data_IF_894465116365
#
_entry.id   IF_894465116365
#
_cell.length_a   1.000
_cell.length_b   1.000
_cell.length_c   1.000
_cell.angle_alpha   90.00
_cell.angle_beta   90.00
_cell.angle_gamma   90.00
#
_symmetry.space_group_name_H-M   'P 1'
#
loop_
_entity.id
_entity.type
_entity.pdbx_description
1 polymer ?
#
# COMPACT_ATOMS: atom_id res chain seq x y z
N UNK A 1 9.09 4.97 1.15
CA UNK A 1 8.52 4.90 2.39
C UNK A 1 8.88 6.40 3.01
N UNK A 2 10.39 7.68 2.77
CA UNK A 2 10.29 8.32 3.21
C UNK A 2 9.14 9.21 2.42
N UNK A 3 8.68 9.15 1.33
CA UNK A 3 7.24 9.75 0.80
C UNK A 3 6.40 9.80 1.75
N UNK A 4 6.17 8.80 2.27
CA UNK A 4 5.06 8.75 3.58
C UNK A 4 4.83 9.15 4.36
N UNK A 5 6.42 9.32 5.13
CA UNK A 5 6.61 10.15 5.87
C UNK A 5 6.55 11.90 6.10
N UNK A 6 6.98 12.23 4.98
CA UNK A 6 6.89 13.61 4.49
C UNK A 6 5.93 14.18 4.63
N UNK A 7 4.59 13.04 3.97
CA UNK A 7 3.03 13.38 3.74
C UNK A 7 2.94 13.45 5.14
N UNK A 8 2.02 14.78 5.08
CA UNK A 8 1.62 15.67 6.57
C UNK A 8 0.57 14.53 6.77
N UNK A 9 -0.94 13.96 6.41
CA UNK A 9 -1.60 13.00 6.62
C UNK A 9 -1.42 11.92 6.95
N UNK A 10 -0.06 11.23 6.08
CA UNK A 10 0.26 9.96 6.02
C UNK A 10 1.04 10.03 7.25
N UNK A 11 1.93 10.49 7.60
CA UNK A 11 2.84 10.72 8.88
C UNK A 11 2.21 10.90 9.89
N UNK A 12 0.93 11.95 9.96
CA UNK A 12 0.49 12.19 11.38
C UNK A 12 -0.72 10.26 11.93
N UNK A 13 -1.21 10.12 10.48
CA UNK A 13 -1.99 8.52 10.81
C UNK A 13 -0.93 7.73 11.02
N UNK A 14 0.31 7.93 10.95
CA UNK A 14 0.78 6.81 10.93
C UNK A 14 0.31 5.41 10.23
N UNK A 15 1.74 4.37 9.68
CA UNK A 15 1.25 3.57 8.80
C UNK A 15 2.07 2.08 9.32
N UNK A 16 1.89 1.07 8.75
CA UNK A 16 2.93 0.02 9.46
C UNK A 16 3.25 -0.44 7.48
N UNK A 17 4.37 -1.61 7.83
CA UNK A 17 4.86 -2.26 6.34
C UNK A 17 5.60 -3.43 6.65
N UNK A 18 4.74 -4.54 5.80
CA UNK A 18 4.76 -5.21 6.02
C UNK A 18 5.40 -6.37 4.76
N UNK A 19 6.35 -7.08 4.44
CA UNK A 19 6.83 -8.03 3.47
C UNK A 19 5.22 -9.08 3.18
N UNK A 20 5.04 -9.14 1.75
CA UNK A 20 4.09 -10.63 1.62
C UNK A 20 4.56 -11.44 0.51
N UNK A 21 3.74 -12.17 0.45
CA UNK A 21 4.17 -13.39 -0.79
C UNK A 21 2.49 -13.25 -1.13
N UNK A 22 2.52 -12.28 -2.75
CA UNK A 22 1.12 -12.81 -3.68
C UNK A 22 0.80 -13.57 -4.76
N UNK A 23 0.37 -14.51 -4.78
CA UNK A 23 -0.20 -15.42 -5.55
C UNK A 23 -0.75 -15.03 -6.33
N UNK A 24 -0.70 -15.52 -7.71
CA UNK A 24 -1.93 -15.59 -8.78
C UNK A 24 -1.56 -15.10 -10.06
N UNK A 25 -2.07 -14.98 -10.90
CA UNK A 25 -2.23 -14.95 -12.55
C UNK A 25 -2.12 -13.60 -13.14
N UNK A 26 -2.45 -12.43 -12.34
CA UNK A 26 -2.40 -11.52 -12.93
C UNK A 26 -1.37 -10.29 -12.03
N UNK A 27 -0.26 -11.44 -11.58
CA UNK A 27 0.71 -10.45 -11.08
C UNK A 27 1.88 -9.89 -12.02
N UNK A 28 1.96 -8.51 -11.37
CA UNK A 28 3.52 -8.09 -12.54
C UNK A 28 4.78 -8.85 -11.76
N UNK A 29 5.02 -10.35 -12.36
CA UNK A 29 6.05 -10.75 -11.86
C UNK A 29 7.27 -10.04 -12.79
N UNK A 30 8.64 -10.39 -12.33
CA UNK A 30 9.88 -9.15 -12.44
C UNK A 30 10.14 -10.37 -13.18
N UNK A 31 10.75 -11.46 -12.74
CA UNK A 31 11.42 -12.55 -13.56
C UNK A 31 10.60 -14.03 -14.03
N UNK A 32 11.05 -14.27 -14.70
CA UNK A 32 10.34 -15.99 -14.77
C UNK A 32 10.33 -17.03 -14.07
N UNK A 33 11.10 -17.10 -13.10
CA UNK A 33 11.25 -17.75 -11.97
C UNK A 33 9.69 -17.26 -10.98
N UNK A 34 9.37 -16.23 -10.73
CA UNK A 34 8.32 -15.57 -10.02
C UNK A 34 7.13 -16.04 -11.14
N UNK A 35 7.32 -15.61 -12.36
CA UNK A 35 5.96 -16.36 -13.36
C UNK A 35 5.63 -17.73 -13.17
N UNK A 36 6.39 -19.21 -13.30
CA UNK A 36 6.96 -19.84 -13.20
C UNK A 36 6.47 -20.31 -11.38
N UNK A 37 6.66 -19.75 -10.52
CA UNK A 37 6.56 -19.77 -9.36
C UNK A 37 5.11 -19.30 -9.23
N UNK A 38 4.24 -19.02 -9.93
CA UNK A 38 3.09 -17.85 -9.55
C UNK A 38 2.88 -16.97 -8.55
N UNK A 39 4.50 -16.84 -7.89
CA UNK A 39 4.08 -15.85 -6.56
C UNK A 39 5.38 -14.69 -6.53
N UNK A 40 4.75 -13.43 -6.04
CA UNK A 40 6.06 -12.33 -6.13
C UNK A 40 6.22 -11.93 -5.00
N UNK A 41 7.48 -11.30 -4.34
CA UNK A 41 7.20 -10.83 -2.78
C UNK A 41 6.99 -9.18 -3.20
N UNK A 42 6.43 -9.17 -2.06
CA UNK A 42 5.89 -7.91 -2.10
C UNK A 42 6.11 -7.03 -0.95
N UNK A 43 6.03 -5.21 -0.81
CA UNK A 43 5.84 -4.59 0.04
C UNK A 43 4.71 -4.21 0.86
N UNK A 44 3.33 -4.67 1.42
CA UNK A 44 2.03 -4.16 1.98
C UNK A 44 2.72 -3.10 2.42
N UNK A 45 2.09 -1.62 2.51
CA UNK A 45 1.67 -0.26 3.33
C UNK A 45 0.30 -0.77 3.74
N UNK A 46 -0.03 -0.50 4.67
CA UNK A 46 -1.23 0.20 5.56
C UNK A 46 -1.16 1.08 6.89
N UNK A 47 -2.25 2.08 6.31
CA UNK A 47 -2.37 3.05 7.48
C UNK A 47 -3.84 3.14 7.61
N UNK A 48 -4.62 4.03 8.64
CA UNK A 48 -5.84 3.99 9.32
C UNK A 48 -5.90 5.50 9.00
N UNK A 49 -6.80 5.97 8.24
CA UNK A 49 -7.21 7.60 8.74
C UNK A 49 -8.14 8.12 8.18
N UNK A 50 -8.72 9.10 8.25
CA UNK A 50 -10.08 9.96 7.79
C UNK A 50 -10.25 9.68 6.61
N UNK A 51 -11.70 9.02 6.16
CA UNK A 51 -11.98 8.66 4.69
C UNK A 51 -11.99 9.93 3.91
N UNK A 52 -12.27 10.93 4.24
CA UNK A 52 -11.77 12.42 3.16
C UNK A 52 -10.52 12.43 2.64
N UNK A 53 -9.54 11.55 3.09
CA UNK A 53 -7.83 11.93 3.25
C UNK A 53 -7.48 10.98 2.15
N UNK A 54 -8.81 9.99 2.10
CA UNK A 54 -7.82 8.40 1.69
C UNK A 54 -8.04 8.18 0.12
N UNK A 55 -9.23 8.71 -0.58
CA UNK A 55 -8.55 9.18 -2.05
C UNK A 55 -7.59 10.11 -2.67
N UNK A 56 -7.12 11.25 -1.46
CA UNK A 56 -6.11 12.35 -1.83
C UNK A 56 -4.38 11.52 -1.84
N UNK A 57 -4.68 10.90 -1.14
CA UNK A 57 -3.14 9.96 -1.00
C UNK A 57 -3.13 8.84 -1.66
N UNK A 58 -4.08 8.14 -2.24
CA UNK A 58 -4.10 7.42 -3.48
C UNK A 58 -3.77 8.49 -5.17
N UNK A 59 -4.36 9.56 -5.08
CA UNK A 59 -3.78 10.49 -6.46
C UNK A 59 -2.88 10.90 -6.27
N UNK A 60 -1.54 11.39 -5.22
CA UNK A 60 -0.12 11.90 -4.95
C UNK A 60 0.50 10.51 -4.86
N UNK A 61 -0.28 9.35 -4.44
CA UNK A 61 0.79 8.36 -4.73
C UNK A 61 0.97 7.68 -6.43
N UNK A 62 -0.24 8.04 -7.09
CA UNK A 62 -0.15 8.11 -8.65
C UNK A 62 1.14 8.98 -9.30
N UNK A 63 0.59 10.14 -8.80
CA UNK A 63 1.81 11.24 -9.50
C UNK A 63 2.95 11.03 -9.36
N UNK A 64 3.34 10.59 -8.14
CA UNK A 64 4.84 10.83 -7.43
C UNK A 64 5.61 9.25 -7.83
N UNK A 65 4.63 8.23 -7.90
CA UNK A 65 5.50 6.96 -9.09
C UNK A 65 4.30 6.54 -9.81
N UNK A 66 5.12 7.08 -11.54
CA UNK A 66 4.73 7.07 -12.80
C UNK A 66 5.66 5.60 -12.39
N UNK A 67 4.73 5.04 -13.24
CA UNK A 67 5.37 3.72 -14.41
C UNK A 67 5.67 2.91 -13.26
N UNK A 68 4.94 2.82 -11.88
CA UNK A 68 5.31 2.04 -11.21
C UNK A 68 3.56 0.92 -10.77
N UNK A 69 4.05 -0.01 -10.80
CA UNK A 69 2.97 -1.15 -10.75
C UNK A 69 2.59 -1.32 -8.75
N UNK A 70 1.52 -0.37 -8.94
CA UNK A 70 0.79 -0.38 -7.10
C UNK A 70 -0.75 -0.79 -7.07
N UNK A 71 -0.92 -2.22 -6.49
CA UNK A 71 -2.10 -2.12 -6.43
C UNK A 71 -2.56 -0.93 -4.88
N UNK A 72 -3.92 -0.98 -4.93
CA UNK A 72 -4.38 0.10 -3.74
C UNK A 72 -6.24 -1.09 -3.22
N UNK A 73 -6.04 -0.47 -1.92
CA UNK A 73 -7.67 -0.78 -2.04
C UNK A 73 -7.91 0.45 -0.66
N UNK A 74 -9.28 0.83 -0.72
CA UNK A 74 -9.61 1.61 0.23
C UNK A 74 -10.70 0.91 0.93
N UNK A 75 -10.78 0.26 2.47
CA UNK A 75 -11.46 -0.58 3.03
C UNK A 75 -12.26 0.63 4.28
N UNK A 76 -13.42 0.78 4.77
CA UNK A 76 -14.13 0.90 5.77
C UNK A 76 -14.03 0.48 6.82
N UNK A 77 -13.32 1.17 7.80
CA UNK A 77 -13.13 0.16 9.46
C UNK A 77 -14.18 0.98 10.38
N UNK A 78 -14.98 0.28 11.01
CA UNK A 78 -15.94 0.11 11.93
C UNK A 78 -15.52 0.56 13.16
N UNK A 79 -14.64 0.34 13.65
CA UNK A 79 -13.67 1.07 14.95
C UNK A 79 -12.78 1.04 14.82
N UNK A 80 -11.61 1.56 15.77
CA UNK A 80 -10.46 1.63 16.02
C UNK A 80 -10.05 2.45 17.13
N UNK A 81 -9.00 1.66 17.72
CA UNK A 81 -8.98 2.16 19.05
C UNK A 81 -7.59 1.76 20.00
N UNK A 82 -7.14 2.28 20.60
CA UNK A 82 -5.92 1.76 21.46
C UNK A 82 -6.23 1.38 22.64
N UNK A 83 -5.35 -0.11 23.17
CA UNK A 83 -5.60 -0.42 24.62
C UNK A 83 -4.32 -0.06 25.21
N UNK A 84 -4.31 0.81 26.61
CA UNK A 84 -3.43 1.37 27.39
C UNK A 84 -3.54 0.77 28.63
#
# INVERSE_FOLDING_TARGET
>A
MQMLLTHEVAGDAGFSVSEIIAYGRNLHFRTVAEQVSGRVRQIEVRMVLPADHAQQIVEQLKAEMPGQHVKWQIASIMATGELS
#
